data_IF_249574582728
#
_entry.id   IF_249574582728
#
_cell.length_a   1.000
_cell.length_b   1.000
_cell.length_c   1.000
_cell.angle_alpha   90.00
_cell.angle_beta   90.00
_cell.angle_gamma   90.00
#
_symmetry.space_group_name_H-M   'P 1'
#
loop_
_entity.id
_entity.type
_entity.pdbx_description
1 polymer ?
#
# COMPACT_ATOMS: atom_id res chain seq x y z
N UNK A 1 -4.10 3.26 34.47
CA UNK A 1 -3.89 5.15 34.78
C UNK A 1 -5.21 4.94 34.33
N UNK A 2 -6.43 6.07 34.74
CA UNK A 2 -7.46 6.27 34.53
C UNK A 2 -7.07 7.49 33.29
N UNK A 3 -8.01 7.68 32.12
CA UNK A 3 -8.33 8.07 30.83
C UNK A 3 -8.29 9.66 31.37
N UNK A 4 -8.87 10.10 32.84
CA UNK A 4 -9.04 11.73 32.79
C UNK A 4 -7.65 11.89 33.21
N UNK A 5 -7.21 11.15 33.79
CA UNK A 5 -5.96 11.41 34.74
C UNK A 5 -4.64 11.57 33.88
N UNK A 6 -4.44 10.80 32.92
CA UNK A 6 -3.69 10.74 31.50
C UNK A 6 -3.91 11.89 30.93
N UNK A 7 -4.97 12.22 30.25
CA UNK A 7 -5.16 13.51 29.79
C UNK A 7 -4.92 14.44 30.43
N UNK A 8 -5.28 14.72 31.74
CA UNK A 8 -4.73 15.88 32.63
C UNK A 8 -3.15 15.64 32.49
N UNK A 9 -2.33 15.02 32.90
CA UNK A 9 -0.70 14.78 32.47
C UNK A 9 -0.63 15.51 31.35
N UNK A 10 -1.27 14.78 30.21
CA UNK A 10 -0.82 15.27 28.64
C UNK A 10 -0.87 16.94 28.98
N UNK A 11 -1.94 16.98 29.52
CA UNK A 11 -2.51 18.92 29.43
C UNK A 11 -1.26 19.28 29.61
N UNK A 12 -0.61 19.18 30.91
CA UNK A 12 0.28 20.04 31.11
C UNK A 12 1.67 20.22 30.13
N UNK A 13 1.61 19.59 29.01
CA UNK A 13 2.20 19.58 28.30
C UNK A 13 2.34 20.80 27.51
N UNK A 14 1.24 21.23 27.00
CA UNK A 14 0.79 22.54 26.38
C UNK A 14 1.50 23.53 26.47
N UNK A 15 2.12 24.51 25.23
CA UNK A 15 3.07 25.72 25.52
C UNK A 15 4.14 25.40 26.00
N UNK A 16 4.66 24.07 26.79
CA UNK A 16 6.08 23.50 26.23
C UNK A 16 6.51 23.41 25.08
N UNK A 17 7.83 23.62 24.89
CA UNK A 17 8.96 23.56 23.76
C UNK A 17 9.06 22.13 23.45
N UNK A 18 8.69 21.87 21.86
CA UNK A 18 9.02 20.20 21.83
C UNK A 18 10.14 20.48 20.99
N UNK A 19 10.68 21.69 20.52
CA UNK A 19 12.12 22.04 20.11
C UNK A 19 12.64 23.28 20.37
N UNK A 20 14.09 23.52 20.75
CA UNK A 20 14.46 24.98 21.37
C UNK A 20 15.56 25.31 20.60
N UNK A 21 15.77 26.67 20.05
CA UNK A 21 17.20 26.83 19.09
C UNK A 21 17.19 26.02 18.03
N UNK A 22 15.90 25.17 17.67
CA UNK A 22 16.91 24.36 16.48
C UNK A 22 17.57 24.84 15.70
N UNK A 23 18.27 24.38 14.58
CA UNK A 23 19.20 25.05 13.42
C UNK A 23 18.96 23.77 12.06
N UNK A 24 18.54 24.13 11.30
CA UNK A 24 18.86 23.32 10.12
C UNK A 24 20.13 22.84 10.07
N UNK A 25 19.92 21.62 9.33
CA UNK A 25 21.66 20.90 9.31
C UNK A 25 22.64 21.66 8.44
N UNK A 26 21.67 21.87 6.85
CA UNK A 26 22.41 22.90 5.82
C UNK A 26 21.56 23.93 5.89
N UNK A 27 22.28 25.04 5.62
CA UNK A 27 21.59 26.10 4.70
C UNK A 27 20.60 25.36 3.36
N UNK A 28 19.45 26.24 3.30
CA UNK A 28 19.13 26.03 1.32
C UNK A 28 20.13 25.91 0.58
N UNK A 29 19.76 25.15 -0.08
CA UNK A 29 21.17 24.51 -0.94
C UNK A 29 20.20 23.89 -2.37
N UNK A 30 20.98 24.37 -3.24
CA UNK A 30 20.27 24.41 -4.95
C UNK A 30 20.89 22.54 -4.77
N UNK A 31 21.50 21.71 -4.40
CA UNK A 31 21.09 20.32 -4.40
C UNK A 31 20.27 19.88 -4.20
N UNK A 32 19.56 20.15 -2.70
CA UNK A 32 18.69 19.90 -2.00
C UNK A 32 17.24 20.29 -3.11
N UNK A 33 17.27 21.16 -3.18
CA UNK A 33 16.17 21.82 -4.10
C UNK A 33 15.89 21.01 -5.23
N UNK A 34 17.29 20.50 -6.16
CA UNK A 34 17.01 19.75 -7.50
C UNK A 34 16.93 18.29 -6.89
N UNK A 35 17.24 17.94 -6.25
CA UNK A 35 16.63 16.80 -5.94
C UNK A 35 15.41 16.61 -5.57
N UNK A 36 14.49 17.17 -4.43
CA UNK A 36 13.03 17.05 -4.47
C UNK A 36 12.33 17.89 -5.57
N UNK A 37 12.93 18.65 -6.49
CA UNK A 37 12.08 18.73 -7.77
C UNK A 37 12.05 17.95 -8.43
N UNK A 38 12.93 17.32 -8.97
CA UNK A 38 13.22 15.57 -9.87
C UNK A 38 11.93 14.97 -9.22
N UNK A 39 12.40 14.34 -7.46
CA UNK A 39 11.20 13.74 -7.07
C UNK A 39 9.79 13.64 -7.20
N UNK A 40 9.77 15.25 -6.87
CA UNK A 40 8.44 16.13 -7.60
C UNK A 40 8.11 15.94 -8.45
N UNK A 41 8.69 15.79 -9.74
CA UNK A 41 8.27 15.65 -11.31
C UNK A 41 8.04 17.44 -11.37
N UNK A 42 8.42 18.35 -9.89
CA UNK A 42 8.20 19.93 -10.34
C UNK A 42 9.55 20.46 -11.32
N UNK A 43 8.45 21.37 -12.18
CA UNK A 43 9.98 22.19 -13.41
C UNK A 43 9.70 23.20 -13.55
N UNK A 44 8.93 23.72 -12.21
CA UNK A 44 8.85 25.44 -12.20
C UNK A 44 10.34 26.33 -12.40
N UNK A 45 10.24 27.09 -13.10
CA UNK A 45 11.66 27.69 -13.42
C UNK A 45 12.00 28.97 -12.16
N UNK A 46 11.73 29.03 -11.30
CA UNK A 46 11.56 29.82 -9.95
C UNK A 46 12.75 28.80 -9.10
N UNK A 47 12.76 27.44 -9.34
CA UNK A 47 13.30 27.22 -8.23
C UNK A 47 14.66 26.47 -8.78
N UNK A 48 15.29 27.06 -10.26
CA UNK A 48 16.49 26.82 -10.77
C UNK A 48 17.44 28.01 -11.31
N UNK A 49 18.49 28.17 -11.44
CA UNK A 49 19.35 29.32 -11.45
C UNK A 49 19.86 30.13 -10.61
N UNK A 50 20.65 31.02 -10.69
CA UNK A 50 21.29 32.23 -9.43
C UNK A 50 20.30 33.24 -8.80
N UNK A 51 19.00 32.93 -9.54
CA UNK A 51 17.66 33.86 -8.46
C UNK A 51 17.01 32.89 -7.87
N UNK A 52 17.47 31.11 -7.82
CA UNK A 52 16.40 30.23 -7.62
C UNK A 52 15.72 30.17 -5.96
N UNK A 53 14.57 29.85 -5.47
CA UNK A 53 13.92 30.46 -4.78
C UNK A 53 14.01 28.81 -4.10
N UNK A 54 13.73 27.75 -2.82
CA UNK A 54 13.20 26.70 -2.29
C UNK A 54 12.06 26.69 -2.90
N UNK A 55 11.73 25.52 -3.28
CA UNK A 55 9.95 25.27 -3.35
C UNK A 55 9.35 25.39 -1.82
N UNK A 56 8.63 26.21 -1.68
CA UNK A 56 7.52 26.67 -0.54
C UNK A 56 7.08 25.78 0.48
N UNK A 57 6.77 24.19 -0.51
CA UNK A 57 6.58 23.17 0.62
C UNK A 57 8.06 22.37 1.09
N UNK A 58 8.81 22.80 0.58
CA UNK A 58 10.00 22.34 1.26
C UNK A 58 10.58 22.79 2.64
N UNK A 59 9.39 24.01 2.92
CA UNK A 59 9.59 24.47 4.52
C UNK A 59 9.95 23.48 5.60
N UNK A 60 9.56 22.67 5.55
CA UNK A 60 9.77 21.49 6.44
C UNK A 60 10.77 20.77 6.13
N UNK A 61 11.26 20.55 5.25
CA UNK A 61 12.68 19.61 4.68
C UNK A 61 13.83 20.25 5.36
N UNK A 62 14.12 21.56 5.33
CA UNK A 62 15.07 22.18 5.71
C UNK A 62 15.18 21.62 7.39
N UNK A 63 14.70 21.55 8.21
CA UNK A 63 14.23 21.03 9.76
C UNK A 63 13.99 19.64 9.99
N UNK A 64 14.08 18.84 9.06
CA UNK A 64 14.20 17.40 9.86
C UNK A 64 15.53 16.92 9.65
N UNK A 65 14.84 16.14 11.01
CA UNK A 65 15.79 15.51 11.93
C UNK A 65 17.22 14.73 10.79
N UNK A 66 16.93 13.97 9.65
CA UNK A 66 16.72 13.27 8.59
C UNK A 66 17.39 11.93 9.61
N UNK A 67 18.42 10.60 8.71
CA UNK A 67 18.69 9.49 9.38
C UNK A 67 19.21 9.72 11.02
N UNK A 68 20.01 10.62 10.85
CA UNK A 68 20.56 10.77 12.18
C UNK A 68 19.88 11.00 13.57
N UNK A 69 18.60 11.26 13.38
CA UNK A 69 17.34 12.17 14.06
C UNK A 69 17.61 13.43 14.62
N UNK A 70 16.82 13.72 15.64
CA UNK A 70 16.45 14.87 15.93
C UNK A 70 17.46 15.49 17.03
N UNK A 71 18.30 16.33 16.84
CA UNK A 71 19.41 16.77 17.68
C UNK A 71 19.18 18.15 18.47
N UNK A 72 17.72 18.53 17.96
CA UNK A 72 17.29 19.81 19.17
C UNK A 72 16.16 19.21 19.89
N UNK A 73 15.80 17.97 19.53
CA UNK A 73 14.38 18.14 20.59
C UNK A 73 14.25 18.00 21.77
N UNK A 74 13.08 18.63 22.38
CA UNK A 74 13.66 19.14 23.55
C UNK A 74 12.66 17.88 24.27
N UNK A 75 13.27 17.36 25.75
CA UNK A 75 13.09 16.60 26.85
C UNK A 75 11.15 16.73 27.09
N UNK A 76 11.02 17.83 26.76
CA UNK A 76 9.29 17.86 27.17
C UNK A 76 8.56 16.84 26.22
N UNK A 77 8.71 16.75 25.02
CA UNK A 77 8.67 16.31 23.70
C UNK A 77 8.67 14.76 23.93
N UNK A 78 9.75 13.95 24.32
CA UNK A 78 10.29 12.87 24.77
C UNK A 78 9.88 12.32 25.63
N UNK A 79 9.27 13.10 26.65
CA UNK A 79 8.44 12.28 27.77
C UNK A 79 7.18 12.79 27.47
N UNK A 80 6.49 13.57 26.79
CA UNK A 80 5.16 13.25 26.66
C UNK A 80 4.71 12.02 25.14
N UNK A 81 5.93 11.40 24.51
CA UNK A 81 5.51 10.22 23.35
C UNK A 81 5.97 9.26 24.06
N UNK A 82 6.87 9.44 25.23
CA UNK A 82 7.03 8.21 26.57
C UNK A 82 5.62 7.77 27.54
N UNK A 83 5.24 8.96 27.91
CA UNK A 83 3.82 8.95 28.46
C UNK A 83 2.41 8.17 28.01
N UNK A 84 2.69 8.42 26.53
CA UNK A 84 1.23 8.11 25.11
C UNK A 84 2.06 6.59 25.19
N UNK A 85 3.36 6.33 24.59
CA UNK A 85 3.58 5.09 24.66
C UNK A 85 3.58 4.04 26.00
N UNK A 86 3.64 4.31 26.97
CA UNK A 86 3.56 3.78 28.25
C UNK A 86 1.97 3.38 28.54
N UNK A 87 1.10 4.06 28.18
CA UNK A 87 -0.23 4.37 27.91
C UNK A 87 -0.69 3.55 27.13
N UNK A 88 0.31 2.57 25.91
CA UNK A 88 -0.36 1.68 25.09
C UNK A 88 -0.50 2.32 23.91
N UNK A 89 -0.06 3.74 23.52
CA UNK A 89 -0.61 4.41 22.38
C UNK A 89 0.68 4.28 21.41
N UNK A 90 1.25 3.23 20.80
CA UNK A 90 2.26 2.79 20.77
C UNK A 90 2.49 3.32 19.15
N UNK A 91 1.38 3.33 18.34
CA UNK A 91 1.24 3.41 16.79
C UNK A 91 1.25 5.20 16.82
N UNK A 92 1.49 5.75 15.74
CA UNK A 92 1.70 6.84 14.89
C UNK A 92 1.39 7.18 14.03
N UNK A 93 0.44 8.07 13.17
CA UNK A 93 -0.04 8.62 12.68
C UNK A 93 -0.32 10.34 11.94
N UNK A 94 0.79 10.74 10.60
CA UNK A 94 0.18 12.21 10.67
C UNK A 94 -1.52 12.33 9.58
N UNK A 95 -1.96 13.33 10.80
CA UNK A 95 -3.58 13.44 10.68
C UNK A 95 -3.99 14.68 9.32
N UNK A 96 -2.73 15.97 9.88
CA UNK A 96 -2.87 17.00 9.66
C UNK A 96 -2.01 17.80 9.24
N UNK A 97 -1.42 18.50 8.33
CA UNK A 97 -0.10 19.53 7.93
C UNK A 97 -0.58 21.09 7.28
N UNK A 98 -0.49 21.79 7.91
CA UNK A 98 -0.88 23.63 7.70
C UNK A 98 0.62 24.28 7.53
N UNK A 99 0.62 24.67 6.78
CA UNK A 99 1.53 25.53 6.57
C UNK A 99 2.05 27.14 5.92
N UNK A 100 1.94 28.07 6.70
CA UNK A 100 1.78 29.24 5.77
C UNK A 100 3.75 30.35 5.48
N UNK A 101 3.40 30.34 4.39
CA UNK A 101 4.53 30.96 3.95
C UNK A 101 4.91 33.05 3.50
N UNK A 102 5.11 33.03 4.80
CA UNK A 102 5.89 34.45 4.54
C UNK A 102 6.81 35.15 3.93
N UNK A 103 8.20 34.47 3.65
CA UNK A 103 9.05 34.64 2.64
C UNK A 103 9.49 33.54 2.04
N UNK A 104 9.78 33.38 0.52
CA UNK A 104 10.06 32.30 -0.20
C UNK A 104 12.23 32.20 0.48
N UNK A 105 12.32 31.12 1.11
CA UNK A 105 13.74 30.82 1.18
C UNK A 105 14.49 30.98 0.48
N UNK A 106 16.06 31.31 0.36
CA UNK A 106 16.91 31.46 -0.76
C UNK A 106 17.89 30.31 -0.61
N UNK A 107 18.93 29.96 -1.86
CA UNK A 107 20.11 28.96 -1.05
C UNK A 107 21.47 30.19 -0.43
N UNK A 108 21.61 29.53 0.36
CA UNK A 108 22.39 30.04 1.13
C UNK A 108 21.74 30.33 2.38
N UNK A 109 20.09 30.77 2.78
CA UNK A 109 19.53 31.02 3.84
C UNK A 109 20.03 30.14 5.14
N UNK A 110 20.19 30.29 6.27
CA UNK A 110 20.31 29.52 7.51
C UNK A 110 19.34 29.53 8.01
N UNK A 111 18.54 28.27 8.16
CA UNK A 111 17.55 28.29 9.23
C UNK A 111 17.47 27.96 10.20
N UNK A 112 17.08 28.19 11.02
CA UNK A 112 16.53 28.42 12.57
C UNK A 112 15.19 28.11 13.01
N UNK A 113 14.66 27.67 14.01
CA UNK A 113 13.27 27.26 14.30
C UNK A 113 13.33 26.36 15.80
N UNK A 114 11.63 27.24 16.20
CA UNK A 114 11.21 26.68 17.73
C UNK A 114 10.30 26.12 17.72
N UNK A 115 9.67 24.97 18.21
CA UNK A 115 8.44 24.26 18.23
C UNK A 115 7.89 23.85 18.94
N UNK A 116 6.95 24.38 19.81
CA UNK A 116 5.91 24.15 20.73
C UNK A 116 5.07 23.52 20.97
N UNK A 117 4.88 22.63 21.67
CA UNK A 117 3.61 21.86 22.09
C UNK A 117 2.24 22.51 22.15
N UNK A 118 1.45 22.68 20.48
CA UNK A 118 0.75 23.58 20.26
C UNK A 118 -0.63 22.88 21.66
N UNK A 119 -1.39 21.84 21.47
CA UNK A 119 -2.08 21.51 21.83
C UNK A 119 -2.36 19.64 21.52
N UNK A 120 -2.79 19.06 22.94
CA UNK A 120 -3.16 17.56 23.36
C UNK A 120 -4.35 17.66 23.22
N UNK A 121 -5.56 16.57 22.81
CA UNK A 121 -6.34 16.18 22.63
C UNK A 121 -6.98 15.18 23.57
N UNK A 122 -8.29 15.13 24.26
CA UNK A 122 -8.97 14.22 25.06
C UNK A 122 -8.78 13.08 24.24
N UNK A 123 -8.86 11.54 24.75
CA UNK A 123 -8.38 10.66 24.40
C UNK A 123 -9.55 10.44 22.81
N UNK A 124 -9.60 9.85 21.58
CA UNK A 124 -10.35 9.54 20.77
C UNK A 124 -9.91 8.15 20.04
N UNK A 125 -11.31 7.76 19.77
CA UNK A 125 -12.03 6.46 18.79
C UNK A 125 -11.32 6.58 17.31
N UNK A 126 -10.53 6.11 16.62
CA UNK A 126 -10.66 6.41 15.65
C UNK A 126 -10.24 4.76 14.75
N UNK A 127 -10.89 4.53 13.49
CA UNK A 127 -10.68 3.33 12.82
C UNK A 127 -9.28 2.37 12.90
N UNK A 128 -8.67 3.51 13.16
CA UNK A 128 -6.90 3.16 13.26
C UNK A 128 -6.79 2.68 15.00
N UNK A 129 -7.86 3.23 15.81
CA UNK A 129 -7.28 2.68 17.20
C UNK A 129 -7.57 4.14 18.28
N UNK A 130 -7.86 3.79 19.50
CA UNK A 130 -8.36 5.08 20.42
C UNK A 130 -6.72 5.71 21.02
N UNK A 131 -7.01 6.84 20.64
CA UNK A 131 -5.64 7.51 20.73
C UNK A 131 -5.97 9.22 21.43
N UNK A 132 -4.73 9.85 21.24
CA UNK A 132 -4.72 11.38 21.27
C UNK A 132 -4.16 11.75 20.26
N UNK A 133 -4.65 12.92 19.42
CA UNK A 133 -3.83 14.11 18.28
C UNK A 133 -3.33 14.99 19.55
N UNK A 134 -2.09 15.33 19.23
CA UNK A 134 -0.55 16.07 19.47
C UNK A 134 -0.37 17.12 18.28
N UNK A 135 -0.64 18.50 18.72
CA UNK A 135 -0.43 19.27 17.40
C UNK A 135 0.65 20.06 17.99
N UNK A 136 1.78 20.04 17.16
CA UNK A 136 2.94 21.17 17.62
C UNK A 136 2.90 22.07 16.01
N UNK A 137 3.19 23.31 16.73
CA UNK A 137 3.70 24.86 16.00
C UNK A 137 5.14 25.04 15.84
N UNK A 138 5.32 24.63 14.64
CA UNK A 138 6.92 25.46 14.20
C UNK A 138 7.00 26.56 13.91
N UNK A 139 8.07 27.41 14.55
CA UNK A 139 8.11 28.74 13.78
C UNK A 139 9.85 28.67 13.39
N UNK A 140 9.80 28.94 12.38
CA UNK A 140 10.28 28.70 11.12
C UNK A 140 11.64 30.00 11.04
N UNK A 141 12.52 30.46 11.31
CA UNK A 141 13.33 32.24 10.91
C UNK A 141 14.79 31.82 10.29
N UNK A 142 15.04 33.05 10.12
CA UNK A 142 16.17 33.11 9.05
C UNK A 142 16.61 34.26 9.41
N UNK A 143 17.44 34.71 10.06
CA UNK A 143 18.34 35.22 10.52
C UNK A 143 17.51 36.26 11.58
N UNK A 144 17.20 35.50 12.45
CA UNK A 144 16.12 36.32 13.16
C UNK A 144 14.61 36.19 12.76
N UNK A 145 14.52 36.60 11.67
CA UNK A 145 13.14 36.78 11.16
C UNK A 145 12.58 36.08 10.38
N UNK A 146 11.13 35.84 10.82
CA UNK A 146 10.06 34.70 10.56
C UNK A 146 9.81 34.83 9.12
N UNK A 147 9.92 33.45 8.86
CA UNK A 147 9.79 33.07 7.01
C UNK A 147 8.64 32.22 7.21
N UNK A 148 8.25 31.33 7.70
CA UNK A 148 7.42 30.59 7.64
C UNK A 148 6.55 29.96 9.18
N UNK A 149 5.34 29.25 9.04
CA UNK A 149 4.75 28.54 10.25
C UNK A 149 4.15 27.12 9.60
N UNK A 150 4.69 26.01 10.38
CA UNK A 150 4.43 24.98 10.18
C UNK A 150 3.37 24.10 11.55
N UNK A 151 2.20 23.91 11.19
CA UNK A 151 1.47 23.15 12.26
C UNK A 151 1.20 21.70 11.81
N UNK A 152 1.47 20.75 12.55
CA UNK A 152 1.81 19.53 12.65
C UNK A 152 0.83 18.78 13.46
N UNK A 153 -0.15 18.17 13.40
CA UNK A 153 -1.11 17.28 13.73
C UNK A 153 -0.56 15.79 13.54
N UNK A 154 -0.32 15.00 15.12
CA UNK A 154 -0.25 13.63 14.82
C UNK A 154 -1.43 13.02 15.51
N UNK A 155 -1.77 11.40 15.48
CA UNK A 155 -2.66 10.52 16.34
C UNK A 155 -1.73 9.87 16.56
N UNK A 156 -1.27 10.21 17.90
CA UNK A 156 -0.54 8.38 18.76
C UNK A 156 -1.35 7.46 19.39
N UNK A 157 -1.93 6.56 19.04
CA UNK A 157 -2.79 5.43 19.34
C UNK A 157 -2.77 4.02 19.83
N UNK A 158 -3.45 3.37 20.18
CA UNK A 158 -3.39 1.95 20.71
C UNK A 158 -4.01 1.52 19.36
N UNK A 159 -3.23 0.39 18.55
CA UNK A 159 -4.15 0.00 17.40
C UNK A 159 -5.09 -0.87 17.70
N UNK A 160 -5.89 -0.47 16.60
CA UNK A 160 -7.00 -1.41 16.83
C UNK A 160 -6.68 -2.89 16.48
N UNK A 161 -7.00 -3.99 17.39
CA UNK A 161 -6.79 -5.38 17.15
C UNK A 161 -7.79 -5.89 16.00
N UNK A 162 -7.50 -5.95 15.00
CA UNK A 162 -8.48 -6.28 13.42
C UNK A 162 -8.62 -7.71 14.22
N UNK A 163 -9.77 -8.18 14.83
CA UNK A 163 -10.21 -9.06 14.97
C UNK A 163 -10.26 -9.63 13.45
N UNK A 164 -9.48 -11.03 13.37
CA UNK A 164 -8.98 -12.00 11.61
C UNK A 164 -10.54 -11.85 11.38
N UNK A 165 -11.23 -11.59 10.77
CA UNK A 165 -12.50 -11.80 10.27
C UNK A 165 -12.73 -13.61 9.23
N UNK A 166 -13.49 -13.80 10.17
CA UNK A 166 -13.41 -15.03 9.44
C UNK A 166 -13.35 -15.60 7.88
N UNK A 167 -12.11 -16.00 7.54
CA UNK A 167 -11.64 -16.24 5.78
C UNK A 167 -13.11 -16.49 5.25
N UNK A 168 -13.73 -15.21 4.88
CA UNK A 168 -14.67 -15.11 3.76
C UNK A 168 -14.72 -16.18 2.39
N UNK A 169 -16.08 -16.87 2.17
CA UNK A 169 -16.30 -17.97 1.37
C UNK A 169 -15.48 -17.65 0.21
N UNK A 170 -15.03 -18.46 -1.26
CA UNK A 170 -14.31 -17.97 -2.10
C UNK A 170 -15.83 -17.28 -2.82
N UNK A 171 -15.10 -16.11 -3.88
CA UNK A 171 -16.29 -15.59 -4.70
C UNK A 171 -17.10 -17.10 -5.59
N UNK A 172 -18.21 -16.86 -5.88
CA UNK A 172 -18.80 -18.00 -7.09
C UNK A 172 -18.59 -17.34 -8.34
N UNK A 173 -18.69 -18.36 -8.85
CA UNK A 173 -18.35 -17.98 -10.41
C UNK A 173 -19.69 -17.66 -11.19
N UNK A 174 -19.58 -16.49 -11.98
CA UNK A 174 -20.79 -16.02 -12.61
C UNK A 174 -21.21 -16.75 -13.82
N UNK A 175 -21.97 -17.80 -13.36
CA UNK A 175 -22.27 -19.09 -14.66
C UNK A 175 -23.67 -18.36 -15.61
N UNK A 176 -23.45 -18.12 -16.49
CA UNK A 176 -24.57 -17.70 -18.04
C UNK A 176 -24.57 -18.85 -18.64
N UNK A 177 -25.93 -18.89 -20.04
CA UNK A 177 -25.93 -19.65 -20.85
C UNK A 177 -24.38 -20.27 -21.71
N UNK A 178 -23.71 -18.91 -21.93
CA UNK A 178 -22.35 -19.32 -22.62
C UNK A 178 -21.24 -20.13 -22.06
N UNK A 179 -21.66 -20.32 -20.62
CA UNK A 179 -20.30 -20.49 -19.85
C UNK A 179 -20.62 -21.66 -18.99
N UNK A 180 -21.59 -22.14 -19.10
CA UNK A 180 -22.72 -23.27 -18.21
C UNK A 180 -22.30 -24.80 -18.52
N UNK A 181 -21.79 -24.72 -19.61
CA UNK A 181 -20.94 -26.37 -20.15
C UNK A 181 -19.77 -26.37 -19.74
N UNK A 182 -18.84 -25.26 -19.28
CA UNK A 182 -17.32 -25.35 -18.66
C UNK A 182 -17.91 -25.63 -16.98
N UNK A 183 -18.62 -25.08 -16.55
CA UNK A 183 -18.91 -24.97 -14.75
C UNK A 183 -19.54 -26.55 -15.34
N UNK A 184 -20.43 -27.05 -15.66
CA UNK A 184 -20.55 -28.34 -15.23
C UNK A 184 -19.45 -29.72 -15.71
N UNK A 185 -18.59 -29.12 -16.35
CA UNK A 185 -17.53 -30.28 -17.03
C UNK A 185 -16.93 -29.68 -15.31
N UNK A 186 -16.40 -28.89 -15.05
CA UNK A 186 -15.56 -28.32 -13.78
C UNK A 186 -16.65 -29.61 -12.91
N UNK A 187 -17.85 -29.48 -12.47
CA UNK A 187 -18.47 -30.17 -11.35
C UNK A 187 -18.07 -31.54 -11.69
N UNK A 188 -17.82 -32.07 -12.47
CA UNK A 188 -17.64 -33.51 -13.37
C UNK A 188 -15.99 -33.61 -13.49
N UNK A 189 -15.22 -32.74 -12.81
CA UNK A 189 -14.02 -32.79 -12.81
C UNK A 189 -13.15 -33.28 -14.14
N UNK A 190 -13.87 -32.30 -15.03
CA UNK A 190 -13.58 -32.35 -16.60
C UNK A 190 -12.88 -30.77 -16.93
N UNK A 191 -12.42 -30.81 -17.97
CA UNK A 191 -11.76 -29.15 -18.12
C UNK A 191 -12.03 -29.38 -19.69
N UNK A 192 -12.97 -28.81 -19.80
CA UNK A 192 -13.25 -28.78 -20.87
C UNK A 192 -13.39 -27.27 -21.79
N UNK A 193 -12.44 -27.64 -23.14
CA UNK A 193 -11.96 -26.56 -23.98
C UNK A 193 -12.97 -26.82 -25.08
N UNK A 194 -13.60 -25.39 -25.55
CA UNK A 194 -14.41 -24.92 -26.85
C UNK A 194 -13.56 -25.55 -27.75
N UNK A 195 -13.84 -26.21 -29.02
CA UNK A 195 -13.52 -26.62 -30.20
C UNK A 195 -14.58 -26.13 -31.11
N UNK A 196 -14.48 -25.03 -32.00
CA UNK A 196 -15.58 -24.91 -33.14
C UNK A 196 -15.53 -25.94 -34.54
N UNK A 197 -16.82 -26.58 -34.76
CA UNK A 197 -16.81 -27.58 -35.61
C UNK A 197 -16.67 -27.37 -37.01
N UNK A 198 -15.96 -26.38 -37.51
CA UNK A 198 -16.05 -25.48 -38.43
C UNK A 198 -14.72 -25.83 -39.35
N UNK A 199 -13.74 -24.88 -37.92
CA UNK A 199 -12.31 -24.80 -38.25
C UNK A 199 -11.56 -25.36 -37.40
N UNK A 200 -12.05 -25.95 -36.34
CA UNK A 200 -11.37 -26.55 -35.22
C UNK A 200 -10.44 -25.95 -34.61
N UNK A 201 -10.66 -24.78 -34.91
CA UNK A 201 -9.95 -23.91 -33.85
C UNK A 201 -10.20 -24.15 -32.14
N UNK A 202 -9.50 -24.29 -31.45
CA UNK A 202 -9.67 -24.37 -29.80
C UNK A 202 -9.75 -22.86 -28.83
N UNK A 203 -10.85 -22.86 -28.38
CA UNK A 203 -10.52 -21.08 -27.46
C UNK A 203 -11.03 -21.35 -25.94
N UNK A 204 -10.42 -20.69 -25.22
CA UNK A 204 -10.94 -20.60 -24.07
C UNK A 204 -10.50 -18.93 -23.66
N UNK A 205 -11.30 -17.70 -22.99
CA UNK A 205 -12.55 -18.56 -22.42
C UNK A 205 -13.67 -19.05 -23.44
N UNK A 206 -14.81 -19.92 -22.95
CA UNK A 206 -15.74 -19.92 -23.61
C UNK A 206 -16.39 -18.86 -24.37
N UNK A 207 -17.14 -18.63 -25.75
CA UNK A 207 -17.58 -17.96 -26.43
C UNK A 207 -18.48 -18.38 -27.35
N UNK A 208 -19.48 -17.68 -27.61
CA UNK A 208 -21.15 -17.95 -28.26
C UNK A 208 -20.72 -18.25 -30.25
N UNK A 209 -19.37 -17.70 -30.41
CA UNK A 209 -19.04 -17.98 -31.48
C UNK A 209 -17.42 -17.63 -32.08
N UNK A 210 -16.79 -18.41 -33.14
CA UNK A 210 -15.54 -18.81 -33.15
C UNK A 210 -14.90 -17.35 -33.39
N UNK A 211 -14.17 -17.12 -33.01
CA UNK A 211 -12.99 -16.28 -33.03
C UNK A 211 -11.98 -16.28 -34.52
N UNK A 212 -12.21 -16.93 -34.96
CA UNK A 212 -11.32 -17.53 -36.34
C UNK A 212 -12.53 -17.12 -37.62
N UNK A 213 -13.71 -18.25 -37.38
CA UNK A 213 -14.64 -17.70 -38.73
C UNK A 213 -15.84 -17.75 -38.44
N UNK A 214 -15.91 -17.08 -37.57
CA UNK A 214 -16.93 -16.72 -36.40
C UNK A 214 -18.47 -18.10 -36.87
N UNK A 215 -18.22 -18.87 -37.22
CA UNK A 215 -19.13 -19.97 -36.89
C UNK A 215 -19.86 -20.27 -35.35
N UNK A 216 -20.89 -20.14 -35.09
CA UNK A 216 -21.76 -20.52 -33.85
C UNK A 216 -21.77 -22.24 -33.19
N UNK A 217 -21.46 -22.75 -34.29
CA UNK A 217 -21.53 -24.38 -34.01
C UNK A 217 -19.60 -24.84 -32.77
N UNK A 218 -20.35 -25.61 -32.02
CA UNK A 218 -18.87 -25.88 -31.44
C UNK A 218 -19.17 -27.18 -30.57
N UNK A 219 -18.24 -27.90 -30.44
CA UNK A 219 -18.21 -29.32 -29.73
C UNK A 219 -17.02 -28.95 -28.35
N UNK A 220 -16.94 -29.80 -27.61
CA UNK A 220 -15.91 -29.29 -26.53
C UNK A 220 -14.56 -30.61 -26.45
N UNK A 221 -13.67 -30.79 -26.27
CA UNK A 221 -12.48 -31.46 -26.18
C UNK A 221 -12.01 -31.45 -24.53
N UNK A 222 -11.70 -32.69 -24.29
CA UNK A 222 -11.01 -32.29 -22.96
C UNK A 222 -9.92 -32.18 -22.53
N UNK A 223 -8.94 -30.92 -21.67
CA UNK A 223 -7.78 -31.09 -21.57
C UNK A 223 -7.19 -32.09 -20.78
N UNK A 224 -5.65 -32.24 -21.42
CA UNK A 224 -4.76 -33.24 -20.66
C UNK A 224 -4.45 -32.91 -19.39
N UNK A 225 -4.62 -31.28 -18.86
CA UNK A 225 -4.18 -30.92 -18.00
C UNK A 225 -3.04 -30.87 -17.83
N UNK A 226 -1.88 -30.77 -18.60
CA UNK A 226 -0.54 -30.19 -18.37
C UNK A 226 -0.70 -28.69 -19.23
N UNK A 227 -0.38 -27.92 -18.09
CA UNK A 227 0.48 -26.85 -18.70
C UNK A 227 1.93 -25.92 -18.08
N UNK A 228 1.69 -24.75 -18.52
CA UNK A 228 3.36 -24.09 -17.98
C UNK A 228 2.78 -22.75 -17.31
N UNK A 229 3.29 -22.04 -16.35
CA UNK A 229 3.14 -20.90 -16.64
C UNK A 229 3.94 -19.98 -17.30
N UNK A 230 2.37 -19.24 -17.90
CA UNK A 230 3.03 -18.03 -19.29
C UNK A 230 3.18 -16.78 -18.46
N UNK A 231 2.23 -16.18 -17.58
CA UNK A 231 2.81 -14.97 -16.91
C UNK A 231 2.15 -15.68 -15.42
N UNK A 232 2.72 -14.11 -14.59
CA UNK A 232 2.15 -14.71 -13.22
C UNK A 232 1.61 -13.03 -12.66
N UNK A 233 1.10 -13.08 -11.29
CA UNK A 233 1.22 -11.80 -10.55
C UNK A 233 1.00 -12.08 -9.41
N UNK A 234 1.71 -11.85 -8.17
CA UNK A 234 1.48 -11.84 -6.47
C UNK A 234 0.99 -10.55 -5.87
N UNK A 235 -0.32 -10.94 -5.28
CA UNK A 235 -1.27 -10.42 -4.52
C UNK A 235 -0.85 -9.81 -3.14
N UNK A 236 -0.04 -8.99 -2.88
CA UNK A 236 0.90 -8.77 -1.59
C UNK A 236 -0.40 -7.76 -0.90
N UNK A 237 -0.92 -6.71 -1.29
CA UNK A 237 -2.08 -5.66 -0.62
C UNK A 237 -2.71 -5.05 -2.04
N UNK A 238 -4.19 -4.89 -1.36
CA UNK A 238 -4.97 -5.04 -0.20
C UNK A 238 -5.12 -6.66 -0.25
N UNK A 239 -5.03 -7.15 1.33
CA UNK A 239 -5.86 -8.18 1.07
C UNK A 239 -7.20 -8.86 1.05
N UNK A 240 -7.20 -10.08 0.06
CA UNK A 240 -8.75 -10.17 -0.34
C UNK A 240 -9.14 -11.42 0.66
N UNK A 241 -10.50 -11.26 1.76
CA UNK A 241 -10.67 -11.87 2.39
C UNK A 241 -10.75 -13.21 2.02
N UNK A 242 -11.07 -14.11 1.04
CA UNK A 242 -11.33 -15.06 0.73
C UNK A 242 -10.18 -15.91 0.67
N UNK A 243 -8.64 -14.98 0.88
CA UNK A 243 -7.57 -15.47 0.22
C UNK A 243 -6.42 -15.34 1.20
N UNK A 244 -5.40 -16.31 1.35
CA UNK A 244 -4.61 -15.96 2.94
C UNK A 244 -3.42 -15.35 1.59
N UNK A 245 -3.56 -13.91 1.95
CA UNK A 245 -1.76 -13.12 0.99
C UNK A 245 -0.62 -13.39 2.09
N UNK A 246 0.35 -13.60 0.95
CA UNK A 246 0.54 -13.06 -0.65
C UNK A 246 0.48 -14.73 -1.23
N UNK A 247 -0.08 -14.37 -2.24
CA UNK A 247 -0.74 -15.54 -2.86
C UNK A 247 -0.57 -15.04 -4.70
N UNK A 248 0.43 -15.97 -5.40
CA UNK A 248 -0.01 -16.26 -6.76
C UNK A 248 -1.19 -16.88 -7.70
N UNK A 249 -1.37 -15.57 -8.80
CA UNK A 249 -2.42 -15.65 -9.95
C UNK A 249 -1.67 -16.13 -11.37
N UNK A 250 -1.46 -17.30 -12.04
CA UNK A 250 -1.32 -17.86 -13.08
C UNK A 250 -1.98 -17.49 -13.93
N UNK A 251 -1.45 -16.64 -15.44
CA UNK A 251 -1.92 -17.22 -16.58
C UNK A 251 -1.21 -18.32 -16.93
N UNK A 252 -2.11 -19.52 -16.97
CA UNK A 252 -1.78 -21.11 -17.54
C UNK A 252 -1.69 -21.04 -19.04
N UNK A 253 -0.72 -21.48 -19.92
CA UNK A 253 -0.58 -22.38 -20.88
C UNK A 253 -0.88 -23.17 -21.31
N UNK A 254 -1.94 -23.55 -21.57
CA UNK A 254 -2.03 -25.57 -22.09
C UNK A 254 -1.30 -25.53 -22.75
N UNK A 255 -1.25 -27.22 -22.86
CA UNK A 255 -0.40 -28.05 -24.10
C UNK A 255 -1.40 -28.13 -25.40
N UNK A 256 -2.74 -28.07 -24.97
CA UNK A 256 -3.67 -27.82 -26.06
C UNK A 256 -3.03 -26.64 -26.72
N UNK A 257 -2.69 -25.56 -26.12
CA UNK A 257 -2.20 -24.21 -26.54
C UNK A 257 -3.60 -22.79 -26.21
N UNK A 258 -4.33 -23.49 -25.63
CA UNK A 258 -5.24 -21.93 -24.76
C UNK A 258 -4.46 -21.37 -23.40
N UNK A 259 -4.99 -20.34 -22.81
CA UNK A 259 -4.67 -19.91 -21.97
C UNK A 259 -6.13 -19.74 -20.76
N UNK A 260 -5.37 -20.10 -19.40
CA UNK A 260 -6.65 -20.18 -18.67
C UNK A 260 -5.79 -19.36 -17.11
N UNK A 261 -6.62 -18.78 -16.54
CA UNK A 261 -6.37 -17.66 -15.19
C UNK A 261 -7.21 -18.79 -14.57
N UNK A 262 -5.65 -18.88 -13.29
CA UNK A 262 -5.96 -19.83 -12.07
C UNK A 262 -4.95 -19.64 -10.86
N UNK A 263 -5.34 -19.98 -10.03
CA UNK A 263 -3.96 -20.16 -9.00
C UNK A 263 -3.11 -21.49 -9.07
N UNK A 264 -1.78 -20.78 -8.55
CA UNK A 264 -0.78 -21.31 -8.98
C UNK A 264 -0.75 -22.33 -7.57
N UNK A 265 -0.92 -23.49 -7.06
CA UNK A 265 -0.81 -24.10 -5.58
C UNK A 265 0.10 -24.84 -5.58
N UNK A 266 0.37 -25.40 -4.26
CA UNK A 266 1.13 -26.27 -3.50
C UNK A 266 2.63 -25.77 -4.18
N UNK A 267 2.49 -24.61 -4.20
CA UNK A 267 4.36 -23.88 -4.23
C UNK A 267 4.16 -22.29 -3.61
N UNK A 268 5.43 -21.67 -2.22
CA UNK A 268 5.34 -20.69 -2.26
C UNK A 268 5.44 -19.78 -3.41
N UNK A 269 4.25 -18.45 -3.11
CA UNK A 269 3.94 -17.60 -4.13
C UNK A 269 5.60 -16.80 -4.33
N UNK A 270 6.73 -17.08 -3.76
CA UNK A 270 8.06 -16.14 -4.44
C UNK A 270 9.00 -17.20 -5.01
N UNK A 271 8.38 -18.61 -5.09
CA UNK A 271 8.65 -19.67 -6.04
C UNK A 271 8.58 -19.61 -7.46
N UNK A 272 6.79 -19.02 -7.71
CA UNK A 272 6.34 -19.27 -8.68
C UNK A 272 7.28 -18.90 -10.03
N UNK A 273 7.52 -18.73 -11.22
CA UNK A 273 8.13 -18.29 -12.52
C UNK A 273 7.41 -18.61 -13.80
N UNK A 274 7.79 -17.81 -14.70
CA UNK A 274 7.69 -17.97 -15.77
C UNK A 274 8.10 -19.19 -16.01
N UNK A 275 7.94 -20.09 -17.09
CA UNK A 275 7.80 -21.68 -17.64
C UNK A 275 7.93 -22.57 -16.62
N UNK A 276 7.29 -22.50 -15.37
CA UNK A 276 7.02 -23.01 -14.35
C UNK A 276 6.28 -24.55 -15.01
N UNK A 277 5.97 -25.74 -14.93
CA UNK A 277 5.20 -26.64 -15.48
C UNK A 277 4.44 -26.84 -14.31
N UNK A 278 3.23 -27.02 -14.69
CA UNK A 278 1.94 -27.38 -13.74
C UNK A 278 0.99 -28.36 -14.28
N UNK A 279 0.10 -29.01 -13.33
CA UNK A 279 -0.94 -29.64 -13.99
C UNK A 279 -2.22 -29.59 -13.04
N UNK A 280 -3.28 -29.68 -13.61
CA UNK A 280 -4.72 -29.33 -13.42
C UNK A 280 -4.66 -30.16 -12.21
N UNK A 281 -5.51 -29.83 -11.07
CA UNK A 281 -6.47 -29.99 -10.29
C UNK A 281 -7.12 -29.60 -9.83
N UNK A 282 -8.69 -30.53 -9.38
CA UNK A 282 -9.37 -29.65 -9.02
C UNK A 282 -9.97 -30.11 -7.52
N UNK A 283 -9.81 -28.51 -6.95
CA UNK A 283 -9.81 -28.73 -5.34
C UNK A 283 -11.29 -28.01 -4.74
N UNK A 284 -11.98 -28.34 -3.65
CA UNK A 284 -12.97 -28.37 -3.33
C UNK A 284 -12.83 -27.17 -2.09
N UNK A 285 -13.29 -25.77 -2.25
CA UNK A 285 -13.00 -25.39 -1.85
C UNK A 285 -14.46 -25.03 -0.18
N UNK A 286 -15.84 -25.85 -0.43
CA UNK A 286 -16.82 -25.40 0.22
C UNK A 286 -17.48 -26.86 -0.34
N UNK A 287 -18.97 -27.25 0.21
CA UNK A 287 -19.73 -27.98 -0.24
C UNK A 287 -20.42 -27.96 -1.39
N UNK A 288 -19.88 -27.02 -1.63
CA UNK A 288 -20.79 -26.46 -3.41
C UNK A 288 -19.76 -25.79 -4.48
N UNK A 289 -18.66 -25.66 -4.29
CA UNK A 289 -17.43 -25.20 -4.88
C UNK A 289 -16.29 -25.53 -5.19
N UNK A 290 -16.14 -26.43 -6.72
CA UNK A 290 -15.17 -27.10 -7.03
C UNK A 290 -14.21 -26.34 -8.00
N UNK A 291 -13.36 -25.56 -7.73
CA UNK A 291 -12.73 -25.37 -8.83
C UNK A 291 -11.17 -25.67 -9.43
N UNK A 292 -11.33 -25.23 -10.98
CA UNK A 292 -9.84 -25.78 -11.56
C UNK A 292 -8.87 -25.12 -10.84
N UNK A 293 -7.60 -25.37 -10.19
CA UNK A 293 -6.67 -25.05 -10.25
C UNK A 293 -5.03 -25.77 -10.84
N UNK A 294 -3.97 -25.03 -10.41
CA UNK A 294 -2.82 -25.61 -11.20
C UNK A 294 -1.69 -26.04 -9.80
N UNK A 295 -1.54 -26.81 -9.83
CA UNK A 295 0.01 -27.32 -8.94
C UNK A 295 0.51 -27.52 -9.39
N UNK A 296 1.67 -26.74 -9.05
CA UNK A 296 3.73 -27.54 -9.79
C UNK A 296 3.42 -28.76 -9.83
N UNK A 297 4.65 -28.85 -10.60
CA UNK A 297 5.06 -30.42 -10.81
C UNK A 297 6.35 -30.91 -10.03
N UNK A 298 6.51 -31.93 -9.14
CA UNK A 298 7.67 -31.63 -8.26
C UNK A 298 9.23 -31.55 -9.70
N UNK A 299 10.27 -31.07 -9.44
CA UNK A 299 11.40 -31.12 -10.25
C UNK A 299 11.49 -29.71 -10.50
N UNK A 300 10.92 -28.49 -10.48
CA UNK A 300 10.68 -27.48 -11.10
C UNK A 300 11.76 -25.97 -9.99
N UNK A 301 12.56 -26.26 -8.82
CA UNK A 301 12.91 -25.82 -8.32
C UNK A 301 14.10 -25.13 -8.59
#
# INVERSE_FOLDING_TARGET
MDDDDLHRRLKAYEGRPAAVAGTGRDPVNAPMIRHWCEAMGDRNPAYTGPGAIAPPAMLQAWIMGGLSGHQGRAQAYDELLTLLDDAGCTAVVATDCEQEYLRPLRPGDEVAFDTVIESVSPRKTTKLGAGHFVTTRTDVRVAGTLVGTHRFRILKYAPATRNPRPPERRPRPVVNRDNAGFWEGVRDRRFLIQRCAVCDTLRFPWLPGCNACGAPEWDVVEAGGAGTVFSYVVMHHPPFPAFSPPYAVGLIELAEGVRVISDVVDVPYDKVRVGMPVELEFRTYDDELTLPVFRAREGAV
#
